data_IF_556204488503
#
_entry.id   IF_556204488503
#
_cell.length_a   1.000
_cell.length_b   1.000
_cell.length_c   1.000
_cell.angle_alpha   90.00
_cell.angle_beta   90.00
_cell.angle_gamma   90.00
#
_symmetry.space_group_name_H-M   'P 1'
#
loop_
_entity.id
_entity.type
_entity.pdbx_description
1 polymer ?
#
# COMPACT_ATOMS: atom_id res chain seq x y z
N UNK A 1 -8.07 39.24 -11.29
CA UNK A 1 -7.48 38.06 -10.66
C UNK A 1 -7.30 37.40 -9.17
N UNK A 2 -8.18 36.58 -9.07
CA UNK A 2 -8.22 36.14 -7.42
C UNK A 2 -6.83 35.12 -6.74
N UNK A 3 -6.62 35.92 -5.89
CA UNK A 3 -4.98 35.64 -5.09
C UNK A 3 -4.81 34.18 -5.01
N UNK A 4 -4.86 33.42 -5.80
CA UNK A 4 -4.60 31.75 -5.40
C UNK A 4 -3.37 31.21 -4.02
N UNK A 5 -4.79 30.54 -3.60
CA UNK A 5 -4.01 29.96 -2.24
C UNK A 5 -3.76 28.49 -2.57
N UNK A 6 -2.78 27.73 -2.10
CA UNK A 6 -2.64 26.60 -2.56
C UNK A 6 -2.55 26.03 -0.87
N UNK A 7 -3.06 25.09 0.25
CA UNK A 7 -2.73 24.54 1.20
C UNK A 7 -2.23 23.03 1.32
N UNK A 8 -1.08 22.93 1.86
CA UNK A 8 -0.74 21.29 1.88
C UNK A 8 -0.67 20.84 3.44
N UNK A 9 -1.43 20.26 3.24
CA UNK A 9 -1.72 19.16 4.63
C UNK A 9 -0.77 17.76 5.36
N UNK A 10 0.12 18.26 5.92
CA UNK A 10 0.81 16.65 6.06
C UNK A 10 2.60 16.85 5.46
N UNK A 11 2.76 18.24 5.16
CA UNK A 11 3.82 17.94 4.47
C UNK A 11 4.84 17.97 5.50
N UNK A 12 6.21 17.30 5.60
CA UNK A 12 7.03 16.95 6.82
C UNK A 12 7.99 17.83 6.68
N UNK A 13 8.79 17.74 5.75
CA UNK A 13 10.07 19.05 6.15
C UNK A 13 10.30 19.98 5.33
N UNK A 14 8.84 20.70 5.03
CA UNK A 14 8.67 21.84 3.66
C UNK A 14 9.37 21.87 2.82
N UNK A 15 10.17 20.74 1.99
CA UNK A 15 10.79 20.60 1.07
C UNK A 15 9.82 21.03 -0.08
N UNK A 16 8.91 20.02 -0.08
CA UNK A 16 8.06 19.70 -1.46
C UNK A 16 7.31 21.84 -0.96
N UNK A 17 6.66 21.72 -0.47
CA UNK A 17 6.15 23.21 0.03
C UNK A 17 7.03 24.33 -0.84
N UNK A 18 8.29 24.21 -0.06
CA UNK A 18 8.94 25.31 -0.48
C UNK A 18 9.48 25.41 -2.54
N UNK A 19 9.66 24.11 -2.80
CA UNK A 19 9.99 24.21 -4.47
C UNK A 19 8.65 24.35 -5.00
N UNK A 20 6.90 24.04 -4.44
CA UNK A 20 5.99 24.43 -5.25
C UNK A 20 6.41 25.87 -5.38
N UNK A 21 6.29 26.55 -4.14
CA UNK A 21 6.09 28.24 -4.13
C UNK A 21 7.30 28.35 -4.89
N UNK A 22 8.67 27.76 -5.12
CA UNK A 22 9.66 28.64 -6.26
C UNK A 22 9.63 28.76 -7.57
N UNK A 23 8.73 27.28 -7.80
CA UNK A 23 8.47 27.19 -9.37
C UNK A 23 7.33 27.84 -9.94
N UNK A 24 6.17 27.21 -9.21
CA UNK A 24 4.85 27.79 -9.53
C UNK A 24 4.24 29.00 -8.87
N UNK A 25 5.06 30.19 -8.11
CA UNK A 25 4.81 31.72 -7.44
C UNK A 25 3.64 31.75 -6.82
N UNK A 26 2.84 30.19 -6.48
CA UNK A 26 1.63 30.54 -5.84
C UNK A 26 1.29 30.63 -4.09
N UNK A 27 0.38 31.06 -3.70
CA UNK A 27 0.77 31.30 -1.88
C UNK A 27 0.26 29.71 -1.70
N UNK A 28 1.27 29.17 -1.33
CA UNK A 28 1.70 27.66 -0.41
C UNK A 28 1.29 28.17 0.82
N UNK A 29 0.32 27.97 1.86
CA UNK A 29 0.27 27.22 3.21
C UNK A 29 0.68 26.06 3.32
N UNK A 30 1.78 25.68 3.99
CA UNK A 30 1.90 23.93 4.36
C UNK A 30 1.89 23.71 5.94
N UNK A 31 1.43 22.86 6.23
CA UNK A 31 0.98 22.79 7.71
C UNK A 31 1.63 21.02 8.01
N UNK A 32 2.49 20.66 9.18
CA UNK A 32 2.85 19.32 9.65
C UNK A 32 1.78 19.14 10.98
N UNK A 33 2.04 17.91 11.62
CA UNK A 33 1.22 17.96 12.71
C UNK A 33 2.15 17.86 14.01
N UNK A 34 3.44 18.20 13.62
CA UNK A 34 4.86 18.75 14.40
C UNK A 34 4.68 20.06 15.07
N UNK A 35 5.42 20.21 15.99
CA UNK A 35 5.82 21.83 16.64
C UNK A 35 6.98 22.38 15.39
N UNK A 36 7.03 23.15 14.99
CA UNK A 36 8.19 23.98 14.30
C UNK A 36 9.11 23.80 14.72
N UNK A 37 9.41 23.79 16.23
CA UNK A 37 10.96 23.45 16.70
C UNK A 37 11.42 22.38 17.03
N UNK A 38 10.75 21.22 16.89
CA UNK A 38 11.13 19.86 15.96
C UNK A 38 11.51 19.61 14.67
N UNK A 39 10.59 20.19 13.73
CA UNK A 39 10.87 20.39 12.65
C UNK A 39 12.00 20.92 11.96
N UNK A 40 12.13 21.90 12.70
CA UNK A 40 13.54 22.63 12.27
C UNK A 40 15.24 22.00 12.37
N UNK A 41 14.96 21.09 13.36
CA UNK A 41 16.16 20.78 13.79
C UNK A 41 16.26 19.53 12.59
N UNK A 42 15.46 18.63 11.68
CA UNK A 42 15.61 17.65 11.03
C UNK A 42 16.31 18.19 9.03
N UNK A 43 17.07 17.96 9.34
CA UNK A 43 17.72 18.05 7.37
C UNK A 43 17.86 19.77 7.23
N UNK A 44 17.34 19.62 6.07
CA UNK A 44 17.22 20.89 5.60
C UNK A 44 15.31 21.80 5.42
N UNK A 45 14.85 21.38 6.53
CA UNK A 45 13.62 21.64 6.77
C UNK A 45 13.62 23.58 7.05
N UNK A 46 14.42 23.73 7.93
CA UNK A 46 14.80 25.25 8.12
C UNK A 46 14.80 26.00 7.37
N UNK A 47 15.86 25.56 6.24
CA UNK A 47 16.04 26.46 5.17
C UNK A 47 14.76 26.37 4.25
N UNK A 48 13.84 25.08 4.01
CA UNK A 48 12.45 25.17 3.48
C UNK A 48 11.74 26.14 3.85
N UNK A 49 11.41 26.22 5.37
CA UNK A 49 10.47 26.75 6.15
C UNK A 49 10.73 28.51 6.00
N UNK A 50 12.15 29.19 5.73
CA UNK A 50 12.84 30.34 5.38
C UNK A 50 11.96 30.72 3.94
N UNK A 51 12.35 30.00 3.13
CA UNK A 51 12.30 30.11 1.40
C UNK A 51 10.86 30.20 1.67
N UNK A 52 10.00 29.38 2.30
CA UNK A 52 8.48 29.59 2.13
C UNK A 52 8.24 31.20 2.29
N UNK A 53 8.84 31.80 2.98
CA UNK A 53 8.48 33.11 3.72
C UNK A 53 8.86 34.47 2.81
N UNK A 54 9.38 33.81 2.07
CA UNK A 54 10.12 34.75 1.36
C UNK A 54 9.57 34.96 -0.35
N UNK A 55 8.76 33.97 -0.73
CA UNK A 55 8.38 33.57 -2.06
C UNK A 55 6.83 34.02 -2.80
N UNK A 56 6.00 34.79 -1.62
CA UNK A 56 4.39 34.81 -1.94
C UNK A 56 4.23 35.53 -3.42
N UNK A 57 4.78 35.21 -4.61
CA UNK A 57 3.88 35.76 -5.72
C UNK A 57 4.28 35.28 -7.11
N UNK A 58 3.72 34.10 -7.91
CA UNK A 58 3.07 34.28 -9.04
C UNK A 58 3.13 32.34 -9.17
N UNK A 59 1.67 31.68 -9.70
CA UNK A 59 1.90 30.88 -10.88
C UNK A 59 0.26 30.00 -10.77
N UNK A 60 -0.16 29.05 -11.69
CA UNK A 60 -0.82 28.04 -12.29
C UNK A 60 -1.05 26.49 -12.19
N UNK A 61 -2.35 26.47 -12.36
CA UNK A 61 -2.88 24.86 -11.94
C UNK A 61 -2.17 23.48 -12.65
N UNK A 62 -1.87 23.70 -14.00
CA UNK A 62 -1.39 22.76 -14.69
C UNK A 62 0.01 22.00 -14.79
N UNK A 63 0.89 23.22 -13.75
CA UNK A 63 1.75 23.46 -13.67
C UNK A 63 2.27 22.83 -12.15
N UNK A 64 1.36 22.64 -11.28
CA UNK A 64 1.32 22.30 -9.81
C UNK A 64 0.73 20.73 -9.83
N UNK A 65 0.20 20.35 -10.75
CA UNK A 65 0.19 18.71 -10.88
C UNK A 65 1.20 18.01 -11.51
N UNK A 66 1.87 18.65 -12.47
CA UNK A 66 3.17 18.08 -13.45
C UNK A 66 4.19 18.18 -12.48
N UNK A 67 4.46 19.55 -11.41
CA UNK A 67 5.27 19.58 -10.34
C UNK A 67 5.81 18.57 -9.47
N UNK A 68 4.32 18.51 -8.58
CA UNK A 68 4.15 16.73 -7.80
C UNK A 68 4.84 16.04 -8.57
N UNK A 69 4.16 15.52 -10.07
CA UNK A 69 4.56 14.48 -10.18
C UNK A 69 6.04 14.54 -10.41
N UNK A 70 6.48 15.15 -10.92
CA UNK A 70 7.92 15.35 -10.93
C UNK A 70 9.33 15.47 -9.72
N UNK A 71 8.37 15.99 -8.53
CA UNK A 71 8.88 15.72 -7.23
C UNK A 71 9.23 14.34 -6.77
N UNK A 72 7.82 13.72 -6.88
CA UNK A 72 7.96 12.26 -6.48
C UNK A 72 8.38 11.08 -7.12
N UNK A 73 8.81 11.61 -8.61
CA UNK A 73 9.43 10.32 -9.56
C UNK A 73 11.11 11.73 -9.07
N UNK A 74 11.45 12.49 -8.98
CA UNK A 74 12.70 12.83 -8.30
C UNK A 74 12.91 12.20 -7.40
N UNK A 75 12.16 12.18 -5.96
CA UNK A 75 12.31 11.94 -4.77
C UNK A 75 12.15 9.89 -4.57
N UNK A 76 11.71 9.05 -5.67
CA UNK A 76 11.77 7.91 -5.94
C UNK A 76 13.33 7.64 -6.31
N UNK A 77 13.75 8.32 -7.53
CA UNK A 77 14.82 8.12 -7.99
C UNK A 77 16.25 8.60 -7.10
N UNK A 78 15.82 9.57 -5.78
CA UNK A 78 17.21 9.60 -5.40
C UNK A 78 16.85 8.46 -4.37
N UNK A 79 15.64 7.95 -3.81
CA UNK A 79 15.64 6.39 -3.15
C UNK A 79 16.34 5.55 -4.09
N UNK A 80 16.20 5.03 -5.24
CA UNK A 80 16.78 4.05 -6.03
C UNK A 80 17.95 4.69 -6.11
N UNK A 81 18.78 5.43 -6.56
CA UNK A 81 19.87 5.74 -6.70
C UNK A 81 20.80 4.78 -5.37
N UNK A 82 20.21 5.22 -3.98
CA UNK A 82 21.19 4.22 -2.86
C UNK A 82 21.11 2.81 -3.39
N UNK A 83 20.19 1.99 -3.63
CA UNK A 83 20.18 0.79 -4.11
C UNK A 83 20.92 0.23 -5.00
N UNK A 84 22.09 0.07 -5.37
CA UNK A 84 23.19 -0.25 -6.35
C UNK A 84 22.54 -1.97 -6.38
N UNK A 85 21.54 -2.45 -7.43
CA UNK A 85 21.48 -3.80 -7.80
C UNK A 85 20.36 -3.74 -9.11
N UNK A 86 19.72 -2.82 -9.41
CA UNK A 86 17.89 -2.79 -10.12
C UNK A 86 18.06 -1.83 -10.63
N UNK A 87 17.21 -2.13 -12.28
CA UNK A 87 16.70 -0.89 -12.74
C UNK A 87 15.47 -1.01 -12.74
N UNK A 88 15.16 0.25 -11.86
CA UNK A 88 13.50 0.16 -11.30
C UNK A 88 13.15 1.62 -12.43
N UNK A 89 12.52 1.80 -13.43
CA UNK A 89 11.84 2.98 -14.00
C UNK A 89 9.84 3.03 -13.31
N UNK A 90 10.23 4.44 -13.25
CA UNK A 90 8.57 4.58 -12.94
C UNK A 90 7.82 5.49 -13.93
N UNK A 91 7.12 5.53 -14.34
CA UNK A 91 6.24 5.96 -15.40
C UNK A 91 5.18 6.70 -14.68
N UNK A 92 4.54 7.66 -15.76
CA UNK A 92 3.34 8.53 -14.95
C UNK A 92 2.33 8.11 -16.16
N UNK A 93 1.13 7.26 -15.74
CA UNK A 93 0.06 7.17 -16.85
C UNK A 93 -1.09 7.77 -16.84
N UNK A 94 -1.98 8.59 -17.89
CA UNK A 94 -2.99 8.64 -17.94
C UNK A 94 -3.71 7.69 -17.73
N UNK A 95 -5.25 8.14 -16.39
CA UNK A 95 -6.01 7.26 -16.77
C UNK A 95 -6.94 6.77 -17.78
N UNK A 96 -6.92 7.31 -18.71
CA UNK A 96 -7.38 7.06 -19.84
C UNK A 96 -6.42 6.07 -20.74
N UNK A 97 -5.44 5.71 -20.50
CA UNK A 97 -4.24 4.83 -20.97
C UNK A 97 -4.31 3.21 -20.32
N UNK A 98 -4.65 3.32 -19.35
CA UNK A 98 -4.84 1.82 -18.65
C UNK A 98 -6.08 1.18 -18.64
N UNK A 99 -6.37 -0.24 -19.57
CA UNK A 99 -7.65 -0.74 -19.62
C UNK A 99 -7.98 -1.59 -17.96
N UNK A 100 -9.44 -1.46 -18.13
CA UNK A 100 -10.16 -1.67 -16.89
C UNK A 100 -9.91 -2.99 -16.21
N UNK A 101 -9.64 -3.68 -17.36
CA UNK A 101 -9.36 -5.09 -17.01
C UNK A 101 -7.54 -5.48 -16.13
N UNK A 102 -6.87 -4.54 -15.94
CA UNK A 102 -5.79 -4.98 -15.53
C UNK A 102 -4.78 -3.82 -13.98
N UNK A 103 -5.76 -3.28 -13.36
CA UNK A 103 -6.03 -2.37 -12.05
C UNK A 103 -6.00 -3.54 -11.25
N UNK A 104 -4.33 -3.33 -10.63
CA UNK A 104 -4.25 -3.99 -9.46
C UNK A 104 -5.25 -3.64 -8.33
N UNK A 105 -5.65 -4.21 -6.61
CA UNK A 105 -6.47 -4.14 -6.30
C UNK A 105 -6.51 -2.72 -5.68
N UNK A 106 -5.02 -2.46 -5.22
CA UNK A 106 -4.86 -0.53 -4.84
C UNK A 106 -5.70 0.27 -6.07
N UNK A 107 -5.24 -0.08 -7.25
CA UNK A 107 -5.97 0.85 -8.52
C UNK A 107 -7.52 1.05 -8.00
N UNK A 108 -7.84 -0.28 -8.32
CA UNK A 108 -9.53 -0.63 -7.83
C UNK A 108 -10.14 0.20 -6.65
N UNK A 109 -9.51 0.13 -5.61
CA UNK A 109 -9.60 0.79 -4.15
C UNK A 109 -9.76 2.41 -4.68
N UNK A 110 -8.62 3.12 -5.25
CA UNK A 110 -8.31 4.58 -5.51
C UNK A 110 -9.67 4.98 -6.63
N UNK A 111 -9.88 4.28 -7.35
CA UNK A 111 -10.79 4.55 -8.32
C UNK A 111 -12.12 4.82 -7.57
N UNK A 112 -12.73 4.22 -6.83
CA UNK A 112 -14.14 4.50 -5.66
C UNK A 112 -13.77 5.69 -5.27
N UNK A 113 -12.96 6.06 -4.99
CA UNK A 113 -12.12 7.56 -4.48
C UNK A 113 -13.23 8.73 -5.59
N UNK A 114 -12.80 7.86 -6.01
CA UNK A 114 -13.39 9.65 -7.37
C UNK A 114 -12.67 9.39 -8.61
N UNK A 115 -12.39 10.25 -9.74
CA UNK A 115 -12.18 10.40 -10.79
C UNK A 115 -10.10 10.67 -10.44
N UNK A 116 -9.80 9.75 -10.67
CA UNK A 116 -8.32 9.25 -11.14
C UNK A 116 -8.10 10.01 -12.57
N UNK A 117 -7.14 11.24 -12.09
CA UNK A 117 -6.47 11.53 -13.10
C UNK A 117 -5.10 11.05 -14.13
N UNK A 118 -4.11 10.55 -12.98
CA UNK A 118 -2.93 9.94 -13.62
C UNK A 118 -2.52 8.68 -12.17
N UNK A 119 -1.51 7.67 -12.70
CA UNK A 119 -1.15 6.58 -11.71
C UNK A 119 0.51 6.52 -11.97
N UNK A 120 0.84 5.88 -11.09
CA UNK A 120 2.27 5.67 -10.90
C UNK A 120 2.26 4.61 -10.77
N UNK A 121 3.21 4.70 -12.07
CA UNK A 121 3.41 3.06 -12.12
C UNK A 121 5.38 2.72 -12.25
N UNK A 122 5.26 1.81 -11.28
CA UNK A 122 6.86 1.06 -11.43
C UNK A 122 6.97 -0.19 -11.97
N UNK A 123 7.78 -0.44 -12.55
CA UNK A 123 8.66 -1.21 -13.83
C UNK A 123 9.98 -1.70 -13.19
N UNK A 124 9.62 -2.75 -13.19
CA UNK A 124 11.00 -3.19 -12.64
C UNK A 124 11.90 -4.27 -14.30
N UNK A 125 12.96 -3.73 -14.36
CA UNK A 125 13.97 -4.54 -16.01
C UNK A 125 13.68 -6.01 -15.03
N UNK A 126 12.86 -7.01 -15.16
CA UNK A 126 12.82 -8.67 -14.85
C UNK A 126 13.02 -8.91 -16.33
N UNK A 127 13.71 -10.26 -16.81
CA UNK A 127 14.62 -10.43 -18.07
C UNK A 127 13.23 -10.75 -18.85
N UNK A 128 11.93 -11.30 -17.89
CA UNK A 128 10.73 -11.72 -19.08
C UNK A 128 9.84 -10.29 -19.50
N UNK A 129 10.13 -9.78 -20.46
CA UNK A 129 9.37 -8.82 -21.18
C UNK A 129 7.89 -8.83 -21.11
N UNK A 130 7.05 -9.22 -20.42
CA UNK A 130 5.93 -9.50 -20.02
C UNK A 130 5.10 -9.12 -18.94
N UNK A 131 5.69 -8.54 -17.73
CA UNK A 131 4.95 -8.10 -16.72
C UNK A 131 5.07 -6.52 -16.71
N UNK A 132 3.51 -6.44 -17.18
CA UNK A 132 3.67 -4.85 -17.21
C UNK A 132 3.71 -4.22 -15.48
N UNK A 133 4.23 -2.75 -15.72
CA UNK A 133 4.06 -2.53 -14.59
C UNK A 133 3.28 -2.49 -13.04
N UNK A 134 3.71 -1.95 -11.85
CA UNK A 134 2.73 -2.50 -10.77
C UNK A 134 1.95 -1.00 -10.37
N UNK A 135 1.04 -0.75 -10.60
CA UNK A 135 0.55 0.96 -9.47
C UNK A 135 0.68 0.92 -8.26
N UNK A 136 1.47 1.91 -7.82
CA UNK A 136 1.95 2.02 -6.55
C UNK A 136 1.58 3.31 -6.25
N UNK A 137 0.56 4.35 -6.76
CA UNK A 137 0.20 5.63 -6.69
C UNK A 137 -0.82 6.04 -7.33
N UNK A 138 -1.82 6.84 -7.10
CA UNK A 138 -2.37 7.94 -7.84
C UNK A 138 -2.75 8.96 -7.09
N UNK A 139 -3.16 9.84 -8.67
CA UNK A 139 -3.19 11.47 -8.52
C UNK A 139 -4.73 11.82 -8.63
N UNK A 140 -5.13 12.11 -8.03
CA UNK A 140 -6.74 12.96 -8.15
C UNK A 140 -7.04 14.09 -7.97
N UNK A 141 -8.00 15.08 -8.78
CA UNK A 141 -8.48 15.85 -8.05
C UNK A 141 -9.96 15.80 -7.64
N UNK A 142 -10.19 16.93 -6.96
CA UNK A 142 -11.91 17.33 -6.58
C UNK A 142 -11.50 18.92 -6.51
N UNK A 143 -12.58 19.12 -7.32
CA UNK A 143 -13.52 20.57 -7.16
C UNK A 143 -13.96 20.34 -6.03
N UNK A 144 -13.38 21.13 -5.11
CA UNK A 144 -13.74 21.78 -3.32
C UNK A 144 -14.94 23.22 -3.40
N UNK A 145 -15.85 22.93 -3.54
CA UNK A 145 -16.98 24.19 -3.64
C UNK A 145 -17.29 24.32 -2.18
N UNK A 146 -16.70 25.16 -0.88
CA UNK A 146 -17.54 25.80 -0.39
C UNK A 146 -17.34 27.21 -0.69
N UNK A 147 -19.01 27.91 -0.87
CA UNK A 147 -19.02 29.47 -0.91
C UNK A 147 -17.99 30.39 -1.82
N UNK A 148 -18.29 30.05 -2.80
CA UNK A 148 -17.72 31.16 -4.29
C UNK A 148 -16.27 30.88 -4.21
N UNK A 149 -15.62 30.32 -4.03
CA UNK A 149 -14.16 30.02 -4.88
C UNK A 149 -13.65 28.72 -5.58
N UNK A 150 -13.29 28.60 -6.78
CA UNK A 150 -13.50 27.77 -7.70
C UNK A 150 -11.29 26.98 -7.15
N UNK A 151 -11.49 26.42 -5.97
CA UNK A 151 -10.45 25.71 -5.92
C UNK A 151 -10.47 24.13 -5.86
N UNK A 152 -9.68 24.36 -6.91
CA UNK A 152 -9.55 22.56 -7.24
C UNK A 152 -8.05 21.97 -5.98
N UNK A 153 -8.58 20.77 -5.61
CA UNK A 153 -7.73 19.94 -4.42
C UNK A 153 -7.18 18.79 -5.55
N UNK A 154 -5.71 18.79 -5.29
CA UNK A 154 -4.80 18.00 -5.59
C UNK A 154 -4.78 17.06 -4.30
N UNK A 155 -5.14 15.55 -5.07
CA UNK A 155 -4.22 14.29 -3.93
C UNK A 155 -3.79 13.25 -4.60
N UNK A 156 -2.23 13.09 -3.80
CA UNK A 156 -2.18 12.11 -4.15
C UNK A 156 -1.74 11.24 -3.18
N UNK A 157 -1.73 9.60 -3.54
CA UNK A 157 -1.64 8.61 -2.68
C UNK A 157 -0.72 7.82 -3.10
N UNK A 158 0.09 7.47 -2.44
CA UNK A 158 1.00 6.29 -2.66
C UNK A 158 0.92 5.05 -1.75
N UNK A 159 1.30 3.86 -2.11
CA UNK A 159 1.50 2.59 -1.82
C UNK A 159 2.62 2.05 -1.03
N UNK A 160 3.12 2.28 0.37
CA UNK A 160 4.58 2.40 0.64
C UNK A 160 4.92 0.68 0.68
N UNK A 161 3.91 -0.01 1.05
CA UNK A 161 4.31 -1.51 0.81
C UNK A 161 4.43 -2.03 -0.22
N UNK A 162 3.96 -1.80 -1.44
CA UNK A 162 3.92 -2.34 -2.55
C UNK A 162 5.63 -1.46 -3.08
N UNK A 163 5.92 -0.08 -2.72
CA UNK A 163 7.06 0.36 -3.29
C UNK A 163 8.31 -0.35 -2.64
N UNK A 164 8.04 -0.62 -1.43
CA UNK A 164 9.11 -1.14 -0.34
C UNK A 164 9.34 -2.35 -1.43
N UNK A 165 8.43 -3.39 -1.31
CA UNK A 165 8.45 -4.62 -2.02
C UNK A 165 9.12 -4.45 -3.40
N UNK A 166 8.74 -3.59 -4.56
CA UNK A 166 9.72 -3.35 -5.30
C UNK A 166 10.99 -2.88 -5.86
N UNK A 167 10.87 -1.98 -4.44
CA UNK A 167 12.20 -1.28 -4.39
C UNK A 167 13.80 -2.55 -4.18
N UNK A 168 13.45 -2.97 -2.47
CA UNK A 168 14.01 -4.31 -2.01
C UNK A 168 14.05 -5.39 -2.36
N UNK A 169 12.89 -5.41 -3.74
CA UNK A 169 12.48 -7.13 -3.98
C UNK A 169 12.12 -8.33 -3.91
N UNK A 170 11.51 -7.75 -2.65
CA UNK A 170 10.70 -8.78 -1.66
C UNK A 170 9.49 -9.49 -2.37
N UNK A 171 9.53 -10.58 -2.38
CA UNK A 171 8.56 -11.55 -3.11
C UNK A 171 6.93 -11.39 -2.47
N UNK A 172 7.23 -11.50 -1.44
CA UNK A 172 6.04 -11.70 -0.06
C UNK A 172 5.60 -10.67 0.94
N UNK A 173 4.96 -9.78 1.36
CA UNK A 173 4.72 -8.65 1.77
C UNK A 173 4.59 -8.87 2.96
N UNK A 174 4.38 -9.93 3.58
CA UNK A 174 4.54 -10.22 4.57
C UNK A 174 6.15 -10.37 5.55
N UNK A 175 7.00 -10.20 4.79
CA UNK A 175 8.12 -9.66 5.10
C UNK A 175 8.29 -8.38 5.78
N UNK A 176 7.46 -7.28 5.09
CA UNK A 176 7.78 -5.93 5.57
C UNK A 176 7.18 -6.51 7.34
N UNK A 177 6.76 -7.12 8.08
CA UNK A 177 5.81 -7.59 9.27
C UNK A 177 6.36 -8.18 10.32
N UNK A 178 7.72 -8.81 9.35
CA UNK A 178 8.01 -9.71 10.53
C UNK A 178 9.29 -9.48 11.53
N UNK A 179 9.29 -9.95 12.54
CA UNK A 179 10.02 -9.14 13.90
C UNK A 179 11.38 -9.88 13.51
N UNK A 180 11.82 -10.98 12.63
CA UNK A 180 13.06 -11.83 12.59
C UNK A 180 14.29 -10.77 12.46
N UNK A 181 15.28 -11.34 12.85
CA UNK A 181 16.59 -10.48 13.04
C UNK A 181 17.37 -10.61 12.05
N UNK A 182 17.59 -11.31 11.24
CA UNK A 182 17.80 -11.66 9.93
C UNK A 182 17.92 -11.06 8.87
N UNK A 183 16.23 -10.75 9.07
CA UNK A 183 15.42 -9.50 8.23
C UNK A 183 16.04 -8.30 8.05
N UNK A 184 15.94 -7.94 9.52
CA UNK A 184 16.26 -6.50 9.94
C UNK A 184 17.41 -6.39 9.65
N UNK A 185 18.41 -7.16 9.92
CA UNK A 185 20.15 -6.95 9.80
C UNK A 185 20.43 -6.65 8.52
N UNK A 186 19.35 -6.92 7.52
CA UNK A 186 19.62 -6.66 6.23
C UNK A 186 19.41 -5.26 5.48
N UNK A 187 18.42 -5.02 6.21
CA UNK A 187 18.06 -2.84 6.24
C UNK A 187 18.85 -2.03 7.50
N UNK A 188 19.87 -2.03 7.36
CA UNK A 188 20.65 -1.37 8.93
C UNK A 188 20.50 0.40 8.42
N UNK A 189 20.29 1.32 9.42
CA UNK A 189 19.74 2.44 9.69
C UNK A 189 19.31 3.10 8.35
N UNK A 190 17.99 2.50 7.66
CA UNK A 190 16.99 2.72 6.63
C UNK A 190 17.72 2.47 5.82
N UNK A 191 18.62 1.74 5.18
CA UNK A 191 19.34 1.83 4.21
C UNK A 191 18.26 0.73 3.04
N UNK A 192 17.71 1.49 2.18
CA UNK A 192 17.44 0.14 1.23
C UNK A 192 18.23 -0.29 0.40
N UNK A 193 18.18 -1.56 0.82
CA UNK A 193 18.73 -2.78 -0.08
C UNK A 193 18.22 -3.79 -0.79
N UNK A 194 18.52 -4.53 -1.64
CA UNK A 194 17.92 -5.92 -2.52
C UNK A 194 17.92 -7.01 -1.25
N UNK A 195 16.43 -7.42 -0.97
CA UNK A 195 16.64 -8.69 0.17
C UNK A 195 17.20 -9.84 -0.28
N UNK A 196 17.59 -10.34 0.72
CA UNK A 196 18.33 -11.41 0.29
C UNK A 196 17.03 -12.72 0.84
N UNK A 197 16.49 -13.30 0.04
CA UNK A 197 15.87 -14.29 0.69
C UNK A 197 16.36 -15.32 1.53
N UNK A 198 16.29 -15.92 2.42
CA UNK A 198 16.09 -16.92 3.59
C UNK A 198 16.44 -18.29 2.92
N UNK A 199 15.96 -18.74 2.51
CA UNK A 199 15.49 -20.20 1.84
C UNK A 199 14.56 -19.90 0.54
N UNK A 200 15.18 -21.11 -0.94
CA UNK A 200 14.29 -20.95 -1.90
C UNK A 200 12.91 -21.78 -1.53
N UNK A 201 12.42 -22.96 -0.88
CA UNK A 201 11.63 -23.58 -0.02
C UNK A 201 11.22 -23.69 0.88
N UNK A 202 10.42 -22.74 1.42
CA UNK A 202 9.97 -22.76 2.49
C UNK A 202 8.91 -24.32 2.64
N UNK A 203 8.78 -24.93 3.78
CA UNK A 203 7.78 -26.38 3.84
C UNK A 203 6.17 -25.47 3.74
N UNK A 204 5.33 -26.14 2.83
CA UNK A 204 4.10 -25.77 2.82
C UNK A 204 2.95 -26.54 3.25
N UNK A 205 1.96 -26.15 3.85
CA UNK A 205 1.09 -27.60 4.37
C UNK A 205 -0.37 -26.88 4.26
N UNK A 206 -0.71 -27.75 3.18
CA UNK A 206 -2.32 -27.21 3.09
C UNK A 206 -2.96 -28.11 3.81
N UNK A 207 -4.61 -27.13 4.37
CA UNK A 207 -5.40 -28.20 4.95
C UNK A 207 -6.80 -27.71 4.77
N UNK A 208 -7.36 -28.26 4.59
CA UNK A 208 -9.16 -28.04 4.42
C UNK A 208 -10.02 -28.35 5.81
N UNK A 209 -11.06 -26.99 5.64
CA UNK A 209 -11.63 -26.71 6.91
C UNK A 209 -13.27 -26.50 6.03
N UNK A 210 -13.57 -27.16 5.88
CA UNK A 210 -15.65 -27.34 5.93
C UNK A 210 -16.42 -26.87 7.31
N UNK A 211 -17.65 -25.87 6.95
CA UNK A 211 -18.34 -25.60 7.95
C UNK A 211 -19.65 -25.02 7.12
N UNK A 212 -20.73 -25.67 8.18
CA UNK A 212 -22.10 -24.79 7.88
C UNK A 212 -22.22 -22.93 8.71
N UNK A 213 -22.89 -22.21 8.06
CA UNK A 213 -23.03 -21.35 8.12
C UNK A 213 -24.02 -20.97 8.66
N UNK A 214 -24.17 -20.10 10.17
CA UNK A 214 -25.54 -19.89 10.52
C UNK A 214 -26.84 -19.89 9.68
N UNK A 215 -28.00 -19.89 9.67
CA UNK A 215 -29.26 -19.94 9.30
C UNK A 215 -29.52 -18.48 9.22
N UNK A 216 -29.43 -17.71 8.13
CA UNK A 216 -29.67 -16.59 7.16
C UNK A 216 -28.02 -15.68 7.55
N UNK A 217 -27.58 -16.07 7.67
CA UNK A 217 -26.26 -15.22 8.10
C UNK A 217 -25.37 -15.64 6.61
N UNK A 218 -24.69 -14.02 6.23
CA UNK A 218 -23.89 -14.66 5.09
C UNK A 218 -22.27 -14.66 5.63
N UNK A 219 -21.29 -15.25 4.79
CA UNK A 219 -19.77 -15.48 4.94
C UNK A 219 -19.35 -14.22 5.19
N UNK A 220 -18.97 -13.83 6.53
CA UNK A 220 -17.77 -12.89 7.29
C UNK A 220 -16.62 -13.16 6.61
N UNK A 221 -15.90 -13.30 5.33
CA UNK A 221 -14.36 -13.76 5.01
C UNK A 221 -13.75 -12.85 5.25
N UNK A 222 -13.85 -11.24 6.04
CA UNK A 222 -12.87 -10.49 6.40
C UNK A 222 -12.68 -10.78 8.16
N UNK A 223 -13.71 -11.22 8.71
CA UNK A 223 -13.50 -12.07 10.15
C UNK A 223 -13.12 -13.57 10.19
N UNK A 224 -13.01 -14.01 9.14
CA UNK A 224 -12.44 -15.71 9.30
C UNK A 224 -10.87 -15.45 8.71
N UNK A 225 -10.43 -14.60 7.57
CA UNK A 225 -9.44 -14.08 7.15
C UNK A 225 -8.06 -13.13 8.99
N UNK A 226 -9.47 -12.37 9.80
CA UNK A 226 -8.81 -11.87 10.50
C UNK A 226 -8.38 -13.01 11.95
N UNK A 227 -9.12 -14.25 12.15
CA UNK A 227 -9.06 -15.07 13.22
C UNK A 227 -8.00 -16.09 12.47
N UNK A 228 -7.48 -16.15 10.99
CA UNK A 228 -6.84 -17.15 10.93
C UNK A 228 -5.55 -16.17 11.03
N UNK A 229 -5.08 -15.00 10.75
CA UNK A 229 -3.81 -14.29 10.96
C UNK A 229 -3.51 -14.06 12.39
N UNK A 230 -4.83 -14.11 13.01
CA UNK A 230 -4.70 -13.90 14.63
C UNK A 230 -4.27 -15.42 15.39
N UNK A 231 -4.35 -16.28 14.71
CA UNK A 231 -4.51 -17.60 15.23
C UNK A 231 -2.08 -18.08 14.65
N UNK A 232 -2.14 -17.79 13.34
CA UNK A 232 -1.18 -18.20 13.13
C UNK A 232 -0.10 -17.35 12.81
N UNK A 233 -0.25 -15.97 13.11
CA UNK A 233 0.93 -15.14 13.32
C UNK A 233 1.32 -14.97 11.82
N UNK A 234 1.31 -14.34 11.07
CA UNK A 234 1.20 -14.46 9.33
C UNK A 234 1.53 -16.07 8.41
N UNK A 235 1.70 -16.69 9.71
CA UNK A 235 1.84 -18.25 8.74
C UNK A 235 1.09 -18.58 7.66
N UNK A 236 -0.07 -17.95 7.48
CA UNK A 236 -0.99 -18.73 6.77
C UNK A 236 -0.96 -17.42 5.49
N UNK A 237 -0.51 -18.29 3.95
CA UNK A 237 -0.02 -17.53 2.80
C UNK A 237 -1.03 -17.56 2.05
N UNK A 238 -2.58 -18.02 2.03
CA UNK A 238 -3.41 -17.96 1.55
C UNK A 238 -4.52 -18.53 1.98
N UNK A 239 -5.40 -18.28 1.38
CA UNK A 239 -7.01 -18.35 2.20
C UNK A 239 -8.24 -18.59 0.49
N UNK A 240 -8.11 -20.17 -0.03
CA UNK A 240 -9.10 -20.16 -0.80
C UNK A 240 -10.55 -20.55 -0.44
N UNK A 241 -11.77 -19.72 -0.85
CA UNK A 241 -12.83 -20.69 -0.81
C UNK A 241 -12.78 -21.87 -1.67
N UNK A 242 -13.00 -23.14 -2.13
CA UNK A 242 -13.09 -24.56 -2.72
C UNK A 242 -14.20 -24.68 -3.20
N UNK A 243 -15.03 -24.50 -1.89
CA UNK A 243 -16.98 -25.14 -2.57
C UNK A 243 -17.47 -24.36 -1.75
N UNK A 244 -18.99 -24.54 -2.53
CA UNK A 244 -20.27 -23.40 -1.80
C UNK A 244 -21.78 -24.36 -2.20
N UNK A 245 -21.89 -24.65 -1.20
CA UNK A 245 -22.99 -25.63 -1.30
C UNK A 245 -24.30 -25.86 -0.34
N UNK A 246 -25.00 -26.00 -0.94
CA UNK A 246 -26.68 -25.40 -0.10
C UNK A 246 -27.31 -26.58 -0.33
N UNK A 247 -27.92 -27.21 1.11
CA UNK A 247 -28.27 -28.19 1.01
C UNK A 247 -30.08 -28.04 0.87
N UNK A 248 -30.29 -29.04 -0.09
CA UNK A 248 -31.63 -29.44 -0.40
C UNK A 248 -32.43 -29.53 0.91
N UNK A 249 -33.85 -28.72 0.92
CA UNK A 249 -34.65 -28.99 1.53
C UNK A 249 -34.63 -28.00 2.87
N UNK A 250 -33.20 -27.93 3.57
CA UNK A 250 -33.25 -26.97 4.86
C UNK A 250 -32.72 -25.69 4.46
N UNK A 251 -32.54 -25.31 3.17
CA UNK A 251 -31.53 -23.67 3.10
C UNK A 251 -30.32 -24.09 3.43
N UNK A 252 -29.65 -24.62 4.41
CA UNK A 252 -28.21 -24.26 5.06
C UNK A 252 -27.26 -24.33 3.60
N UNK A 253 -26.31 -23.61 4.18
CA UNK A 253 -25.02 -23.10 3.73
C UNK A 253 -24.18 -24.32 4.11
N UNK A 254 -22.79 -24.84 3.26
CA UNK A 254 -21.71 -24.87 3.83
C UNK A 254 -20.68 -24.75 3.01
N UNK A 255 -19.79 -24.18 3.92
CA UNK A 255 -18.53 -23.56 2.92
C UNK A 255 -17.16 -24.59 3.20
N UNK A 256 -16.62 -24.83 2.16
CA UNK A 256 -15.03 -25.97 2.41
C UNK A 256 -13.96 -24.55 1.95
N UNK A 257 -13.03 -23.91 2.74
CA UNK A 257 -12.31 -22.98 2.57
C UNK A 257 -11.00 -24.08 2.47
N UNK A 258 -9.74 -23.83 1.67
CA UNK A 258 -8.58 -24.22 1.75
C UNK A 258 -7.30 -23.14 2.49
N UNK A 259 -6.79 -23.66 3.69
CA UNK A 259 -5.89 -22.82 4.29
C UNK A 259 -4.52 -23.46 3.54
N UNK A 260 -3.60 -22.41 3.29
CA UNK A 260 -1.76 -22.85 2.87
C UNK A 260 -0.65 -22.00 4.17
N UNK A 261 -0.74 -23.10 4.37
CA UNK A 261 0.30 -22.78 5.63
C UNK A 261 1.73 -22.53 5.12
N UNK A 262 2.70 -21.62 5.30
CA UNK A 262 3.64 -21.52 4.91
C UNK A 262 4.62 -19.61 5.52
N UNK A 263 4.93 -20.16 6.56
CA UNK A 263 5.87 -18.97 6.48
C UNK A 263 6.77 -18.21 5.77
N UNK A 264 6.61 -16.92 5.80
CA UNK A 264 7.68 -16.77 4.75
C UNK A 264 9.18 -16.26 5.55
N UNK A 265 9.29 -16.06 7.00
CA UNK A 265 10.76 -15.91 7.53
C UNK A 265 11.38 -17.54 8.04
N UNK A 266 10.55 -18.20 8.64
CA UNK A 266 11.29 -19.46 8.98
C UNK A 266 10.40 -20.98 8.32
N UNK A 267 11.08 -22.11 8.71
CA UNK A 267 10.06 -23.37 8.25
C UNK A 267 9.70 -23.63 9.97
N UNK A 268 8.24 -24.00 9.35
CA UNK A 268 6.98 -24.40 9.80
C UNK A 268 6.68 -25.89 9.85
N UNK A 269 6.83 -26.46 11.13
CA UNK A 269 6.82 -27.55 11.78
C UNK A 269 5.12 -28.05 11.63
N UNK A 270 5.20 -29.47 11.62
CA UNK A 270 3.73 -29.97 10.92
C UNK A 270 3.01 -30.19 11.96
N UNK A 271 3.51 -30.59 13.18
CA UNK A 271 2.94 -30.44 14.38
C UNK A 271 2.71 -29.19 14.74
N UNK A 272 3.52 -27.88 14.46
CA UNK A 272 3.00 -26.69 14.81
C UNK A 272 1.59 -26.05 13.61
N UNK A 273 1.98 -26.47 12.77
CA UNK A 273 1.14 -27.02 11.62
C UNK A 273 -0.39 -27.48 12.43
N UNK A 274 -0.37 -28.11 12.58
CA UNK A 274 -1.50 -29.15 13.15
C UNK A 274 -2.38 -28.43 14.49
N UNK A 275 -1.75 -28.06 15.13
CA UNK A 275 -1.79 -27.06 16.26
C UNK A 275 -3.15 -25.75 16.06
N UNK A 276 -2.29 -25.18 15.21
CA UNK A 276 -2.59 -23.93 14.67
C UNK A 276 -3.49 -24.47 13.95
N UNK A 277 -4.28 -24.96 13.68
CA UNK A 277 -5.30 -25.74 12.48
C UNK A 277 -6.10 -25.71 13.40
N UNK A 278 -5.94 -26.74 13.97
CA UNK A 278 -6.81 -27.01 15.52
C UNK A 278 -7.63 -25.73 16.54
N UNK A 279 -6.55 -25.05 16.27
CA UNK A 279 -6.89 -23.91 17.39
C UNK A 279 -8.20 -22.85 16.21
N UNK A 280 -8.05 -23.01 15.31
CA UNK A 280 -8.36 -22.11 13.98
C UNK A 280 -9.77 -22.77 13.67
N UNK A 281 -9.78 -23.80 14.02
CA UNK A 281 -11.05 -24.65 13.89
C UNK A 281 -12.00 -24.45 15.41
N UNK A 282 -11.31 -24.34 16.41
CA UNK A 282 -11.87 -24.26 17.01
C UNK A 282 -12.37 -22.28 17.47
N UNK A 283 -11.88 -21.83 17.06
CA UNK A 283 -11.94 -19.47 17.14
C UNK A 283 -12.83 -19.58 16.45
N UNK A 284 -13.16 -20.17 14.73
CA UNK A 284 -13.66 -19.63 13.99
C UNK A 284 -15.60 -20.63 14.44
N UNK A 285 -15.62 -21.47 14.92
CA UNK A 285 -16.77 -22.35 15.80
C UNK A 285 -17.27 -21.27 17.03
N UNK A 286 -16.37 -20.71 17.69
CA UNK A 286 -16.93 -19.79 18.97
C UNK A 286 -17.37 -18.50 18.32
N UNK A 287 -16.55 -18.05 17.66
CA UNK A 287 -16.55 -16.48 17.11
C UNK A 287 -17.30 -16.37 16.14
N UNK A 288 -17.31 -17.30 15.11
CA UNK A 288 -18.34 -17.22 13.56
C UNK A 288 -19.49 -17.80 13.63
N UNK A 289 -19.99 -18.26 15.02
CA UNK A 289 -20.85 -19.58 15.30
C UNK A 289 -21.38 -20.36 14.11
N UNK A 290 -20.06 -20.91 13.25
CA UNK A 290 -20.17 -21.54 12.61
C UNK A 290 -20.22 -23.69 12.80
N UNK A 291 -21.17 -24.15 12.47
CA UNK A 291 -20.61 -25.38 12.74
C UNK A 291 -19.85 -26.07 11.75
N UNK A 292 -18.31 -26.75 12.57
CA UNK A 292 -17.77 -27.29 11.48
C UNK A 292 -18.33 -28.67 11.11
N UNK A 293 -17.56 -29.37 10.57
CA UNK A 293 -18.11 -30.46 9.34
C UNK A 293 -16.89 -31.24 9.59
#
# INVERSE_FOLDING_TARGET
>A
MAERRVLLLGEGNFSFAAALCEAAGTRVVATCYEREEEVATRGRAAESIRRLREMVNRGSENSCIQMIVDKIKTSIHSLHQTTSGFKLSISLQKATSLGTAELSDFAAFESQLGKIQFFLCMEADTRDSSEKGSCVGAVRTAPYEPAGSDLVVVFASLNLDLMAMLICAIDDWRMLWTSDARFLCQFPAGELRIFRSFSLYPPSYVHDVSFWLPDGEQFDDVAFHTIAREISGEAVASIHLLDNFQQPGTGRTSLCCRLTFQSCDRALGRGEVAAMQLRFREEISQRLHVALR
#
